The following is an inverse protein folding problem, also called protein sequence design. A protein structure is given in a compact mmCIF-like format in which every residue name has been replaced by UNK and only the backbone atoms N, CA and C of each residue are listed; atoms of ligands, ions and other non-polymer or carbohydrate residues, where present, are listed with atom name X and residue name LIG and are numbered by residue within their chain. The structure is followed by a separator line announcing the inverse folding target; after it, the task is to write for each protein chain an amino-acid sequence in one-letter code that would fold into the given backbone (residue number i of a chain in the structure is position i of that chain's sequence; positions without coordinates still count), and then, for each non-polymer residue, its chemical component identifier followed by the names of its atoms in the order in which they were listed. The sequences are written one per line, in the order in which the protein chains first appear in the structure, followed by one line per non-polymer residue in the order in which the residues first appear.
data_IF_461785836028
#
_entry.id   IF_461785836028
#
_cell.length_a   1.000
_cell.length_b   1.000
_cell.length_c   1.000
_cell.angle_alpha   90.00
_cell.angle_beta   90.00
_cell.angle_gamma   90.00
#
_symmetry.space_group_name_H-M   'P 1'
#
loop_
_entity.id
_entity.type
_entity.pdbx_description
1 polymer ?
#
# COMPACT_ATOMS: atom_id res chain seq x y z
N UNK A 1 -20.69 -4.97 -0.38
CA UNK A 1 -19.22 -5.42 -0.44
C UNK A 1 -18.05 -5.82 0.58
N UNK A 2 -17.97 -7.25 0.75
CA UNK A 2 -17.13 -7.63 1.87
C UNK A 2 -16.00 -6.89 2.28
N UNK A 3 -15.93 -6.64 3.43
CA UNK A 3 -14.85 -5.71 4.26
C UNK A 3 -13.43 -6.61 4.47
N UNK A 4 -12.52 -6.87 3.08
CA UNK A 4 -11.27 -7.24 3.44
C UNK A 4 -10.30 -6.48 3.70
N UNK A 5 -10.73 -6.11 4.43
CA UNK A 5 -9.43 -5.22 5.41
C UNK A 5 -8.45 -6.66 5.94
N UNK A 6 -7.56 -6.59 5.26
CA UNK A 6 -6.26 -7.59 5.82
C UNK A 6 -5.21 -7.09 6.78
N UNK A 7 -5.20 -6.95 8.04
CA UNK A 7 -4.11 -6.59 8.53
C UNK A 7 -3.43 -7.67 8.79
N UNK A 8 -1.67 -7.28 8.56
CA UNK A 8 -0.52 -8.19 8.26
C UNK A 8 0.16 -8.11 9.49
N UNK A 9 0.90 -9.36 10.01
CA UNK A 9 1.77 -9.51 11.12
C UNK A 9 2.98 -9.42 10.42
N UNK A 10 3.06 -9.23 9.35
CA UNK A 10 4.69 -9.19 8.58
C UNK A 10 4.28 -8.89 7.39
N UNK A 11 4.85 -7.65 6.43
CA UNK A 11 5.17 -7.28 5.55
C UNK A 11 4.99 -7.88 4.39
N UNK A 12 4.31 -8.14 2.94
CA UNK A 12 4.52 -9.03 2.34
C UNK A 12 4.95 -8.29 1.24
N UNK A 13 6.79 -8.22 1.28
CA UNK A 13 7.49 -8.01 0.20
C UNK A 13 7.68 -8.58 -0.66
N UNK A 14 8.09 -8.24 -1.91
CA UNK A 14 7.31 -8.04 -3.60
C UNK A 14 6.20 -9.27 -3.51
N UNK A 15 5.24 -9.28 -2.88
CA UNK A 15 4.05 -9.93 -2.92
C UNK A 15 3.05 -8.74 -3.34
N UNK A 16 1.41 -9.57 -3.42
CA UNK A 16 0.52 -8.30 -3.60
C UNK A 16 0.26 -7.89 -2.66
N UNK A 17 -0.66 -6.77 -2.40
CA UNK A 17 -1.72 -6.02 -1.69
C UNK A 17 -2.66 -5.46 -2.00
N UNK A 18 -4.09 -5.59 -1.20
CA UNK A 18 -4.95 -4.53 -1.80
C UNK A 18 -4.54 -3.06 -1.21
N UNK A 19 -5.35 -2.00 -1.60
CA UNK A 19 -5.65 -0.79 -1.01
C UNK A 19 -5.79 -0.61 0.24
N UNK A 20 -6.94 -1.40 1.15
CA UNK A 20 -7.36 -1.60 2.19
C UNK A 20 -6.82 -2.17 3.00
N UNK A 21 -5.82 -2.96 2.53
CA UNK A 21 -4.51 -3.62 3.34
C UNK A 21 -4.15 -2.99 4.70
N UNK A 22 -3.35 -3.30 5.72
CA UNK A 22 -2.67 -2.50 6.54
C UNK A 22 -1.49 -3.76 6.91
N UNK A 23 -0.41 -2.94 6.94
CA UNK A 23 0.68 -3.72 7.38
C UNK A 23 1.39 -3.33 8.70
N UNK A 24 2.57 -3.66 9.42
CA UNK A 24 3.42 -3.40 10.48
C UNK A 24 4.35 -2.54 9.89
N UNK A 25 4.68 -2.37 8.61
CA UNK A 25 5.88 -1.50 7.91
C UNK A 25 4.41 -0.23 7.09
N UNK A 26 3.40 -0.10 7.44
CA UNK A 26 2.75 0.94 6.82
C UNK A 26 3.48 2.43 7.37
N UNK A 27 3.86 2.81 6.12
CA UNK A 27 4.62 4.38 6.32
C UNK A 27 3.57 5.39 5.37
N UNK A 28 3.19 6.29 5.37
CA UNK A 28 2.25 7.09 4.99
C UNK A 28 3.33 7.73 3.83
N UNK A 29 2.28 8.06 3.00
CA UNK A 29 3.06 9.21 1.91
C UNK A 29 2.65 10.57 2.45
N UNK A 30 3.52 11.69 2.09
CA UNK A 30 3.65 12.77 2.49
C UNK A 30 2.65 13.57 1.96
N UNK A 31 1.46 12.90 1.47
CA UNK A 31 -0.08 13.64 0.69
C UNK A 31 -0.28 12.46 1.44
N UNK A 32 -0.79 11.73 2.28
CA UNK A 32 -1.70 10.90 2.99
C UNK A 32 -2.71 11.26 4.14
N UNK A 33 -3.88 11.19 4.09
CA UNK A 33 -4.35 11.99 4.95
C UNK A 33 -4.32 10.94 6.59
N UNK A 34 -3.99 11.51 7.75
CA UNK A 34 -3.22 10.86 9.19
C UNK A 34 -3.83 9.87 9.74
N UNK A 35 -5.96 10.32 9.65
CA UNK A 35 -6.76 9.40 9.90
C UNK A 35 -7.38 8.33 9.05
N UNK A 36 -6.20 8.21 7.66
CA UNK A 36 -6.74 6.99 7.19
C UNK A 36 -5.48 5.91 6.61
N UNK A 37 -5.61 4.75 7.07
CA UNK A 37 -4.47 3.96 7.25
C UNK A 37 -5.43 2.92 6.01
N UNK A 38 -3.83 1.92 5.30
CA UNK A 38 -4.48 1.59 3.71
C UNK A 38 -3.45 0.95 3.42
N UNK A 39 -2.83 0.02 2.43
CA UNK A 39 -1.22 -0.24 1.37
C UNK A 39 -1.09 1.20 0.34
N UNK A 40 -2.79 1.28 -0.12
CA UNK A 40 -2.57 2.71 -1.04
C UNK A 40 -2.20 3.43 -0.30
N UNK A 41 -1.99 4.23 0.58
CA UNK A 41 -1.28 5.11 1.26
C UNK A 41 -0.10 4.96 2.34
N UNK A 42 0.38 3.90 1.66
CA UNK A 42 1.91 3.36 1.92
C UNK A 42 2.96 3.86 0.85
N UNK A 43 3.77 4.39 1.06
CA UNK A 43 4.43 4.96 0.47
C UNK A 43 5.69 3.78 -0.60
N UNK A 44 5.24 2.08 0.55
CA UNK A 44 6.03 1.31 -0.15
C UNK A 44 5.34 0.60 -1.33
N UNK A 45 3.91 0.53 -0.86
CA UNK A 45 3.43 -0.04 -2.17
C UNK A 45 2.91 0.38 -3.36
N UNK A 46 3.24 0.16 -4.08
CA UNK A 46 3.57 0.38 -5.87
C UNK A 46 1.45 -0.06 -6.09
N UNK A 47 0.89 0.96 -6.61
CA UNK A 47 -0.49 0.83 -7.35
C UNK A 47 -0.31 1.09 -8.77
N UNK A 48 0.72 1.98 -8.84
CA UNK A 48 1.31 2.66 -10.07
C UNK A 48 0.34 4.05 -10.43
N UNK A 49 0.05 4.37 -9.00
CA UNK A 49 -0.95 5.76 -8.96
C UNK A 49 -0.14 7.14 -9.87
N UNK A 50 0.73 6.92 -10.53
CA UNK A 50 0.96 8.07 -11.08
C UNK A 50 1.71 7.57 -12.88
N UNK A 51 1.25 6.28 -12.92
CA UNK A 51 0.78 6.09 -14.77
C UNK A 51 0.04 6.44 -14.90
N UNK A 52 -0.40 5.75 -16.36
CA UNK A 52 -1.24 6.23 -17.18
C UNK A 52 -2.52 4.90 -16.39
N UNK A 53 -1.98 3.57 -15.94
CA UNK A 53 -2.78 2.99 -15.52
C UNK A 53 -2.48 2.51 -14.17
N UNK A 54 -3.79 2.71 -13.40
CA UNK A 54 -3.27 2.51 -11.65
C UNK A 54 -3.68 1.06 -11.81
N UNK A 55 -3.16 0.40 -10.78
CA UNK A 55 -3.19 -1.07 -10.08
C UNK A 55 -4.81 -1.46 -9.64
N UNK A 56 -5.58 -2.57 -9.61
CA UNK A 56 -6.25 -2.32 -8.34
C UNK A 56 -5.51 -3.67 -7.17
N UNK A 57 -4.83 -4.35 -7.66
CA UNK A 57 -3.61 -5.15 -6.99
C UNK A 57 -2.13 -4.22 -6.94
N UNK A 58 -2.22 -4.30 -5.73
CA UNK A 58 -0.29 -3.35 -6.08
C UNK A 58 0.63 -4.09 -5.20
N UNK A 59 1.77 -3.93 -5.32
CA UNK A 59 3.25 -4.63 -4.65
C UNK A 59 3.45 -4.11 -3.97
N UNK A 60 3.88 -4.59 -2.58
CA UNK A 60 4.80 -4.08 -1.74
C UNK A 60 5.81 -4.03 -1.94
N UNK A 61 6.77 -2.87 -2.20
CA UNK A 61 7.98 -2.84 -2.48
C UNK A 61 8.95 -2.36 -1.18
N UNK A 62 8.44 -2.92 -0.22
CA UNK A 62 8.94 -2.32 1.25
C UNK A 62 10.40 -3.12 1.37
N UNK A 63 11.55 -2.86 1.73
CA UNK A 63 11.74 -1.49 2.70
C UNK A 63 12.15 -0.52 1.56
N UNK A 64 12.30 -0.55 0.10
CA UNK A 64 12.18 0.30 -0.69
C UNK A 64 11.30 0.97 -1.21
N UNK A 65 11.72 2.16 -1.29
CA UNK A 65 10.13 3.42 -1.52
C UNK A 65 10.10 3.40 -2.40
N UNK A 66 8.80 4.02 -3.13
CA UNK A 66 8.90 4.14 -4.63
C UNK A 66 9.00 5.30 -4.23
N UNK A 67 10.09 5.62 -5.24
CA UNK A 67 10.57 7.19 -5.51
C UNK A 67 9.88 7.57 -6.87
N UNK A 68 9.45 8.52 -7.01
CA UNK A 68 9.27 9.28 -7.96
C UNK A 68 9.77 9.55 -9.43
#
# INVERSE_FOLDING_TARGET
MGDNVHEYDVPKKNGSVWPEDVCPAYTPREEAIPSIRGCWYCRYADFHLKEEKVLEVGICKWPKKITK
#
